data_IF_491399363900
#
_entry.id   IF_491399363900
#
_cell.length_a   1.000
_cell.length_b   1.000
_cell.length_c   1.000
_cell.angle_alpha   90.00
_cell.angle_beta   90.00
_cell.angle_gamma   90.00
#
_symmetry.space_group_name_H-M   'P 1'
#
loop_
_entity.id
_entity.type
_entity.pdbx_description
1 polymer ?
#
# COMPACT_ATOMS: atom_id res chain seq x y z
N UNK A 1 -10.79 13.75 -6.73
CA UNK A 1 -8.76 13.80 -7.14
C UNK A 1 -8.33 13.15 -7.42
N UNK A 2 -7.48 12.43 -8.53
CA UNK A 2 -6.97 11.39 -8.84
C UNK A 2 -5.71 10.96 -8.02
N UNK A 3 -5.53 9.44 -7.86
CA UNK A 3 -4.85 9.10 -6.78
C UNK A 3 -3.06 8.93 -7.48
N UNK A 4 -2.24 8.90 -7.07
CA UNK A 4 -0.94 8.81 -7.52
C UNK A 4 -1.04 7.10 -7.98
N UNK A 5 -0.60 7.01 -9.16
CA UNK A 5 0.15 5.39 -9.23
C UNK A 5 1.40 5.32 -8.54
N UNK A 6 1.31 4.18 -7.91
CA UNK A 6 2.39 3.21 -7.68
C UNK A 6 2.74 1.84 -8.24
N UNK A 7 3.98 1.45 -9.13
CA UNK A 7 4.25 0.57 -9.84
C UNK A 7 4.91 -0.15 -8.72
N UNK A 8 4.10 -1.67 -8.40
CA UNK A 8 4.59 -2.72 -8.13
C UNK A 8 6.80 -3.26 -8.30
N UNK A 9 7.38 -3.06 -7.02
CA UNK A 9 8.51 -4.11 -7.55
C UNK A 9 8.56 -5.50 -6.91
N UNK A 10 9.31 -6.34 -8.13
CA UNK A 10 9.05 -7.03 -7.63
C UNK A 10 10.43 -8.15 -6.86
N UNK A 11 10.08 -8.93 -5.51
CA UNK A 11 11.06 -9.33 -5.11
C UNK A 11 11.67 -10.50 -6.00
N UNK A 12 13.02 -10.67 -6.05
CA UNK A 12 13.40 -11.49 -6.97
C UNK A 12 14.21 -12.57 -5.86
N UNK A 13 13.71 -13.81 -5.83
CA UNK A 13 14.06 -14.61 -5.34
C UNK A 13 15.58 -15.16 -5.09
N UNK A 14 16.12 -15.28 -3.42
CA UNK A 14 17.64 -15.38 -3.23
C UNK A 14 18.47 -14.25 -3.93
N UNK A 15 18.21 -13.06 -4.31
CA UNK A 15 18.72 -11.79 -4.97
C UNK A 15 18.26 -10.69 -4.42
N UNK A 16 19.03 -9.71 -4.84
CA UNK A 16 19.11 -8.09 -4.84
C UNK A 16 17.41 -7.44 -5.28
N UNK A 17 16.77 -6.66 -4.53
CA UNK A 17 15.79 -5.61 -4.86
C UNK A 17 16.86 -4.77 -5.77
N UNK A 18 16.29 -4.28 -7.40
CA UNK A 18 16.88 -3.19 -7.73
C UNK A 18 16.32 -2.19 -7.09
N UNK A 19 17.60 -1.72 -6.69
CA UNK A 19 17.10 -0.32 -6.16
C UNK A 19 17.26 1.42 -6.95
N UNK A 20 17.12 0.90 -8.52
CA UNK A 20 16.92 1.96 -9.09
C UNK A 20 15.48 2.90 -9.06
N UNK A 21 14.96 1.94 -8.64
CA UNK A 21 13.56 2.42 -8.44
C UNK A 21 13.17 2.17 -6.98
N UNK A 22 13.52 3.27 -6.17
CA UNK A 22 13.20 3.23 -4.81
C UNK A 22 12.05 3.43 -3.87
N UNK A 23 11.77 3.17 -3.01
CA UNK A 23 10.15 3.58 -1.80
C UNK A 23 10.10 5.12 -2.88
N UNK A 24 8.75 5.57 -2.68
CA UNK A 24 8.15 6.66 -3.43
C UNK A 24 7.82 7.50 -1.77
N UNK A 25 8.34 9.06 -1.98
CA UNK A 25 8.01 9.45 -0.53
C UNK A 25 6.55 9.85 -0.62
N UNK A 26 6.50 9.84 0.73
CA UNK A 26 5.07 10.20 1.03
C UNK A 26 5.09 12.11 1.46
N UNK A 27 4.33 12.77 0.25
CA UNK A 27 4.53 14.21 0.72
C UNK A 27 2.64 14.64 1.03
N UNK A 28 2.83 15.49 0.68
CA UNK A 28 1.50 16.45 0.95
C UNK A 28 0.38 16.21 -0.02
N UNK A 29 0.55 15.91 -1.05
CA UNK A 29 0.25 15.17 -2.55
C UNK A 29 -0.64 14.18 -2.51
N UNK A 30 0.56 12.62 -1.90
CA UNK A 30 0.12 11.48 -1.25
C UNK A 30 -1.41 11.32 -1.00
N UNK A 31 -0.83 12.20 0.80
CA UNK A 31 -1.56 12.71 1.92
C UNK A 31 -2.95 12.70 1.47
N UNK A 32 -2.91 13.92 0.54
CA UNK A 32 -3.97 14.55 0.00
C UNK A 32 -5.17 13.37 -0.62
N UNK A 33 -4.13 12.88 -1.85
CA UNK A 33 -4.91 11.88 -2.92
C UNK A 33 -5.14 10.79 -3.21
N UNK A 34 -3.70 10.47 -2.12
CA UNK A 34 -4.12 8.81 -1.85
C UNK A 34 -3.36 8.05 -3.35
N UNK A 35 -3.16 6.68 -2.81
CA UNK A 35 -2.18 5.97 -3.67
C UNK A 35 -3.44 4.63 -4.77
N UNK A 36 -2.98 4.98 -5.44
CA UNK A 36 -3.56 3.56 -6.31
C UNK A 36 -2.26 2.45 -6.65
N UNK A 37 -2.16 1.13 -7.35
CA UNK A 37 -1.87 0.30 -7.50
C UNK A 37 -2.67 -0.80 -8.83
N UNK A 38 -2.43 -0.28 -10.08
CA UNK A 38 -3.34 -0.72 -11.36
C UNK A 38 -2.65 -2.04 -11.32
N UNK A 39 -3.55 -3.02 -11.45
CA UNK A 39 -3.38 -4.67 -12.12
C UNK A 39 -3.15 -5.31 -10.29
N UNK A 40 -3.30 -5.39 -9.37
CA UNK A 40 -3.40 -5.51 -8.16
C UNK A 40 -3.52 -6.88 -8.03
N UNK A 41 -2.29 -7.34 -7.02
CA UNK A 41 -2.45 -8.97 -6.71
C UNK A 41 -2.27 -8.94 -5.56
N UNK A 42 -3.60 -8.78 -4.60
CA UNK A 42 -3.45 -8.65 -3.31
C UNK A 42 -2.47 -9.27 -2.49
N UNK A 43 -2.58 -10.90 -2.76
CA UNK A 43 -2.39 -11.74 -2.35
C UNK A 43 -0.62 -11.91 -2.12
N UNK A 44 -0.28 -11.15 -3.20
CA UNK A 44 1.58 -11.61 -3.37
C UNK A 44 1.55 -9.75 -3.00
N UNK A 45 1.24 -8.56 -2.25
CA UNK A 45 1.57 -7.92 -2.85
C UNK A 45 1.71 -7.27 -0.61
N UNK A 46 3.04 -7.20 -0.92
CA UNK A 46 3.46 -6.70 0.92
C UNK A 46 3.96 -5.11 0.66
N UNK A 47 2.81 -4.36 1.27
CA UNK A 47 3.00 -2.68 1.36
C UNK A 47 4.13 -2.48 2.51
N UNK A 48 5.74 -2.10 2.17
CA UNK A 48 6.50 -1.90 3.12
C UNK A 48 6.36 0.18 3.36
N UNK A 49 5.89 -0.03 4.40
CA UNK A 49 6.08 1.96 4.62
C UNK A 49 7.16 2.36 6.22
N UNK A 50 7.64 3.63 5.77
CA UNK A 50 7.74 4.39 6.89
C UNK A 50 7.58 5.54 7.71
N UNK A 51 7.59 5.81 8.40
CA UNK A 51 7.00 7.21 9.56
C UNK A 51 7.68 8.01 10.23
N UNK A 52 8.06 9.23 9.45
CA UNK A 52 8.78 10.09 9.57
C UNK A 52 8.57 10.77 10.47
N UNK A 53 7.12 10.90 10.60
CA UNK A 53 6.52 11.81 11.81
C UNK A 53 6.84 11.88 13.03
N UNK A 54 6.74 12.75 14.08
CA UNK A 54 6.69 12.38 15.18
C UNK A 54 5.86 12.26 16.13
N UNK A 55 4.87 12.10 15.38
CA UNK A 55 3.49 10.90 15.99
C UNK A 55 3.25 9.83 15.16
N UNK A 56 2.44 9.05 15.53
CA UNK A 56 1.62 7.75 15.25
C UNK A 56 0.60 8.44 14.36
N UNK A 57 0.61 7.57 12.88
CA UNK A 57 -0.13 7.66 11.82
C UNK A 57 -0.62 6.18 11.46
N UNK A 58 -2.11 6.69 10.96
CA UNK A 58 -2.76 5.38 10.34
C UNK A 58 -2.49 5.21 8.62
N UNK A 59 -2.24 4.51 8.33
CA UNK A 59 -2.23 3.58 6.62
C UNK A 59 -3.61 3.22 6.73
N UNK A 60 -4.09 3.61 5.51
CA UNK A 60 -5.86 2.77 4.95
C UNK A 60 -5.59 2.37 3.85
N UNK A 61 -5.84 0.88 3.85
CA UNK A 61 -6.12 0.05 2.70
C UNK A 61 -7.61 0.40 2.41
N UNK A 62 -8.05 0.92 1.34
CA UNK A 62 -9.50 0.72 0.93
C UNK A 62 -10.16 -0.51 0.86
N UNK A 63 -11.10 -0.90 1.30
CA UNK A 63 -12.21 -1.65 0.91
C UNK A 63 -12.17 -1.77 -0.56
N UNK A 64 -12.73 -3.21 -1.40
CA UNK A 64 -12.68 -3.41 -2.09
C UNK A 64 -13.79 -2.91 -2.98
N UNK A 65 -14.57 -3.48 -4.20
CA UNK A 65 -15.33 -3.40 -4.61
C UNK A 65 -16.59 -4.25 -4.62
N UNK A 66 -17.90 -4.57 -4.93
CA UNK A 66 -18.73 -5.89 -4.73
C UNK A 66 -19.57 -5.44 -5.78
N UNK A 67 -19.46 -6.53 -7.17
CA UNK A 67 -17.59 -7.57 -6.82
C UNK A 67 -16.96 -6.81 -7.61
N UNK A 68 -15.62 -7.06 -7.49
CA UNK A 68 -14.91 -8.91 -6.78
C UNK A 68 -14.89 -8.51 -5.82
N UNK A 69 -15.11 -7.63 -4.58
CA UNK A 69 -14.72 -7.89 -3.81
C UNK A 69 -15.87 -8.32 -2.64
N UNK A 70 -16.09 -9.14 -2.32
CA UNK A 70 -17.20 -10.13 -1.38
C UNK A 70 -17.04 -10.02 -0.36
N UNK A 71 -16.28 -9.59 0.03
CA UNK A 71 -16.01 -8.92 1.94
C UNK A 71 -16.12 -7.66 2.16
N UNK A 72 -16.28 -6.51 0.90
CA UNK A 72 -15.89 -5.20 0.88
C UNK A 72 -16.70 -4.21 2.08
N UNK A 73 -17.34 -5.12 2.35
CA UNK A 73 -18.99 -5.12 3.28
C UNK A 73 -18.28 -4.91 4.82
N UNK A 74 -17.22 -5.67 5.00
CA UNK A 74 -16.29 -5.37 6.20
C UNK A 74 -15.42 -3.93 6.50
N UNK A 75 -15.47 -3.36 5.68
CA UNK A 75 -15.32 -2.09 5.35
C UNK A 75 -13.28 -1.82 5.29
N UNK A 76 -13.04 -0.90 5.69
CA UNK A 76 -11.29 -0.65 5.17
C UNK A 76 -10.18 -1.32 5.97
N UNK A 77 -8.99 -1.53 5.53
CA UNK A 77 -8.37 -2.05 6.60
C UNK A 77 -7.37 -0.87 7.21
N UNK A 78 -7.47 -0.61 8.23
CA UNK A 78 -6.43 0.11 8.82
C UNK A 78 -5.07 -0.34 9.49
N UNK A 79 -4.15 -0.13 9.56
CA UNK A 79 -2.69 -0.20 10.20
C UNK A 79 -2.15 1.07 10.79
N UNK A 80 -2.03 0.73 11.70
CA UNK A 80 -1.16 1.92 12.66
C UNK A 80 0.14 1.43 12.58
N UNK A 81 0.96 2.98 11.75
CA UNK A 81 2.50 2.91 11.75
C UNK A 81 3.17 4.02 12.91
N UNK A 82 3.38 3.61 14.16
CA UNK A 82 4.11 4.29 14.86
C UNK A 82 5.17 5.39 14.78
N UNK A 83 5.72 5.97 15.30
CA UNK A 83 6.52 7.41 15.10
C UNK A 83 7.69 6.50 14.91
N UNK A 84 8.73 7.11 13.77
CA UNK A 84 10.10 6.88 13.65
C UNK A 84 10.43 5.03 13.74
N UNK A 85 9.51 5.14 13.11
CA UNK A 85 9.36 2.90 13.42
C UNK A 85 10.55 2.56 12.51
N UNK A 86 11.34 3.04 11.33
CA UNK A 86 11.76 2.28 10.58
C UNK A 86 11.06 2.21 9.69
N UNK A 87 11.02 0.83 8.86
CA UNK A 87 10.59 0.00 8.10
C UNK A 87 9.25 -0.99 8.62
N UNK A 88 7.81 -0.86 8.89
CA UNK A 88 7.00 -1.80 9.07
C UNK A 88 6.21 -2.13 7.37
N UNK A 89 6.12 -3.55 7.59
CA UNK A 89 5.68 -4.54 6.65
C UNK A 89 3.96 -5.14 6.64
N UNK A 90 3.14 -4.57 5.50
CA UNK A 90 1.88 -5.34 6.01
C UNK A 90 1.10 -5.81 4.82
N UNK A 91 1.01 -7.24 4.68
CA UNK A 91 0.28 -8.04 4.30
C UNK A 91 0.44 -9.59 3.95
N UNK A 92 0.56 -10.74 3.11
CA UNK A 92 -0.12 -10.05 1.94
C UNK A 92 -1.66 -9.80 1.90
N UNK A 93 -2.77 -9.12 1.04
CA UNK A 93 -3.89 -8.60 1.51
C UNK A 93 -4.42 -9.93 1.20
N UNK A 94 -6.06 -9.98 1.05
CA UNK A 94 -7.02 -11.23 0.66
C UNK A 94 -7.70 -9.97 -0.31
N UNK A 95 -7.67 -10.47 -2.10
CA UNK A 95 -8.60 -9.79 -2.98
C UNK A 95 -10.05 -10.17 -2.98
N UNK A 96 -10.33 -10.27 -2.19
CA UNK A 96 -11.82 -10.66 -1.71
C UNK A 96 -12.50 -8.97 -0.68
N UNK A 97 -11.54 -8.45 0.09
CA UNK A 97 -11.09 -7.37 0.82
C UNK A 97 -11.05 -6.20 0.05
N UNK A 98 -9.58 -6.07 -0.84
CA UNK A 98 -9.24 -4.73 -1.06
C UNK A 98 -9.16 -4.68 -2.61
N UNK A 99 -9.65 -5.54 -3.52
CA UNK A 99 -9.92 -5.31 -5.04
C UNK A 99 -10.98 -4.04 -5.84
N UNK A 100 -10.47 -2.96 -5.96
CA UNK A 100 -11.39 -2.83 -6.79
C UNK A 100 -12.10 -2.86 -7.80
N UNK A 101 -13.15 -2.73 -8.62
CA UNK A 101 -13.91 -3.32 -9.48
C UNK A 101 -12.86 -3.54 -10.87
N UNK A 102 -11.86 -2.38 -10.83
CA UNK A 102 -10.63 -1.65 -11.88
C UNK A 102 -10.17 -2.84 -12.01
N UNK A 103 -9.61 -3.56 -10.85
CA UNK A 103 -8.85 -4.47 -10.20
C UNK A 103 -7.69 -3.71 -9.62
N UNK A 104 -7.43 -2.31 -9.26
CA UNK A 104 -6.85 -1.92 -8.42
C UNK A 104 -6.74 -2.14 -6.76
N UNK A 105 -5.55 -1.42 -5.98
CA UNK A 105 -5.77 -1.35 -4.76
C UNK A 105 -5.89 -0.09 -4.89
N UNK A 106 -6.45 0.41 -2.97
CA UNK A 106 -5.90 2.18 -3.04
C UNK A 106 -5.82 2.00 -1.50
N UNK A 107 -4.55 3.02 -1.78
CA UNK A 107 -4.25 2.98 -0.30
C UNK A 107 -4.43 4.47 -0.08
N UNK A 108 -4.64 4.89 1.28
CA UNK A 108 -5.04 6.20 1.55
C UNK A 108 -4.02 6.28 3.22
N UNK A 109 -3.37 7.44 3.46
CA UNK A 109 -2.12 7.89 4.37
C UNK A 109 -3.47 9.02 5.73
N UNK A 110 -3.61 8.54 6.73
CA UNK A 110 -3.59 10.03 7.54
C UNK A 110 -3.03 11.35 7.53
N UNK A 111 -3.76 12.35 7.69
CA UNK A 111 -3.23 13.50 7.57
C UNK A 111 -1.87 14.01 8.18
N UNK A 112 -0.70 14.99 7.23
CA UNK A 112 0.21 14.96 8.28
C UNK A 112 0.98 13.70 8.51
N UNK A 113 0.81 12.72 7.57
CA UNK A 113 1.87 11.55 7.53
C UNK A 113 3.38 12.03 6.63
N UNK A 114 4.24 11.62 6.97
CA UNK A 114 5.25 11.54 6.52
C UNK A 114 6.23 10.21 6.33
N UNK A 115 7.14 10.26 4.87
CA UNK A 115 7.84 9.17 5.09
C UNK A 115 8.39 8.48 3.83
N UNK A 116 8.01 7.21 3.59
CA UNK A 116 8.27 6.58 2.44
C UNK A 116 7.44 5.59 2.36
N UNK A 117 6.63 4.94 1.17
CA UNK A 117 5.90 4.10 0.86
C UNK A 117 6.57 3.67 -0.60
N UNK A 118 6.52 1.50 -0.36
CA UNK A 118 6.75 0.97 -1.59
C UNK A 118 6.02 -0.11 -1.13
N UNK A 119 5.46 -1.13 -2.62
CA UNK A 119 4.50 -1.83 -3.02
C UNK A 119 5.55 -2.81 -3.23
N UNK A 120 5.92 -4.08 -2.46
CA UNK A 120 6.52 -5.38 -3.15
C UNK A 120 5.49 -6.70 -3.63
N UNK A 121 6.08 -6.83 -4.81
CA UNK A 121 5.56 -8.27 -5.24
C UNK A 121 6.44 -9.62 -4.78
N UNK A 122 5.89 -10.39 -4.30
CA UNK A 122 6.02 -11.70 -3.86
C UNK A 122 6.39 -12.06 -4.82
N UNK A 123 7.38 -13.24 -5.19
CA UNK A 123 7.46 -14.02 -6.67
C UNK A 123 6.51 -14.89 -6.45
N UNK A 124 6.29 -15.77 -7.31
CA UNK A 124 5.39 -16.72 -7.58
C UNK A 124 6.33 -18.15 -7.58
N UNK A 125 6.31 -19.43 -6.56
CA UNK A 125 7.85 -20.13 -6.95
C UNK A 125 7.07 -21.49 -7.92
#
# INVERSE_FOLDING_TARGET
MARTAIVPRALVKNSNLNSATGPTTIDATLVTNGVTVANAKPERMLIRVTNTEGSTNVLTVRAGDNPPALRAGQGDLTVTVAATTGAQYFGPFESDKVLQDDGSMSIDFETGMTGTIDILEIPKV
#
